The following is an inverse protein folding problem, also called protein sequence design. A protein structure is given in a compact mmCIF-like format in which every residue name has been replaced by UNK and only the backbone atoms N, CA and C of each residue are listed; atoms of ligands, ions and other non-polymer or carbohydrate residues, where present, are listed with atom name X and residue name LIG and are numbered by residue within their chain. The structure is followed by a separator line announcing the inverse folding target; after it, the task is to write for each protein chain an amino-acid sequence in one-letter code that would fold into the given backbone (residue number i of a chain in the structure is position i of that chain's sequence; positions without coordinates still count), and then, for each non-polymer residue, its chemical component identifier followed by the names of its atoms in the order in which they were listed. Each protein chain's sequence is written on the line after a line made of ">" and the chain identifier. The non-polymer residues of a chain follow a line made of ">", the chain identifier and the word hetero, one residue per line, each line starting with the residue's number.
data_IF_504816131419
#
_entry.id   IF_504816131419
#
_cell.length_a   1.000
_cell.length_b   1.000
_cell.length_c   1.000
_cell.angle_alpha   90.00
_cell.angle_beta   90.00
_cell.angle_gamma   90.00
#
_symmetry.space_group_name_H-M   'P 1'
#
loop_
_entity.id
_entity.type
_entity.pdbx_description
1 polymer ?
#
# COMPACT_ATOMS: atom_id res chain seq x y z
N UNK A 1 27.48 1.46 -14.38
CA UNK A 1 27.17 0.89 -15.36
C UNK A 1 26.07 -0.27 -14.74
N UNK A 2 24.58 -0.04 -14.60
CA UNK A 2 23.88 -1.51 -13.77
C UNK A 2 23.42 -2.36 -14.79
N UNK A 3 24.14 -3.42 -14.69
CA UNK A 3 23.73 -4.68 -15.44
C UNK A 3 22.30 -5.09 -15.35
N UNK A 4 22.81 -5.39 -17.27
CA UNK A 4 21.12 -5.85 -17.83
C UNK A 4 20.35 -7.18 -16.98
N UNK A 5 20.90 -7.98 -15.90
CA UNK A 5 20.47 -8.70 -14.73
C UNK A 5 20.02 -7.90 -13.93
N UNK A 6 20.25 -6.85 -13.40
CA UNK A 6 20.06 -6.19 -12.26
C UNK A 6 18.66 -5.32 -12.46
N UNK A 7 18.45 -4.70 -13.59
CA UNK A 7 17.26 -4.05 -14.29
C UNK A 7 15.92 -5.63 -14.34
N UNK A 8 16.60 -6.14 -14.71
CA UNK A 8 15.47 -7.32 -14.91
C UNK A 8 15.00 -7.94 -13.94
N UNK A 9 15.28 -7.59 -12.89
CA UNK A 9 15.06 -8.54 -11.69
C UNK A 9 14.13 -7.29 -10.53
N UNK A 10 14.49 -6.08 -10.79
CA UNK A 10 13.98 -4.85 -10.28
C UNK A 10 12.38 -5.11 -10.81
N UNK A 11 12.69 -5.09 -11.87
CA UNK A 11 11.13 -5.31 -12.96
C UNK A 11 10.18 -6.47 -12.59
N UNK A 12 10.57 -7.53 -12.26
CA UNK A 12 9.72 -8.74 -11.92
C UNK A 12 9.48 -8.81 -10.05
N UNK A 13 10.43 -7.97 -8.86
CA UNK A 13 10.16 -7.60 -8.06
C UNK A 13 8.89 -6.17 -8.10
N UNK A 14 9.21 -5.62 -8.51
CA UNK A 14 8.14 -4.28 -9.18
C UNK A 14 6.94 -4.85 -8.89
N UNK A 15 7.00 -5.75 -10.39
CA UNK A 15 5.33 -6.55 -10.85
C UNK A 15 4.86 -7.60 -9.11
N UNK A 16 5.81 -8.02 -9.06
CA UNK A 16 5.03 -8.72 -7.15
C UNK A 16 4.77 -7.76 -6.45
N UNK A 17 5.09 -6.77 -6.06
CA UNK A 17 4.95 -5.57 -5.02
C UNK A 17 3.38 -5.62 -5.50
N UNK A 18 3.23 -5.13 -6.94
CA UNK A 18 2.28 -4.65 -7.55
C UNK A 18 0.83 -5.47 -7.12
N UNK A 19 1.39 -6.84 -7.66
CA UNK A 19 0.39 -7.57 -7.79
C UNK A 19 -0.37 -8.27 -6.07
N UNK A 20 0.77 -7.90 -5.08
CA UNK A 20 0.28 -8.28 -3.69
C UNK A 20 -0.53 -6.89 -3.52
N UNK A 21 0.01 -5.70 -3.63
CA UNK A 21 -1.00 -4.37 -3.80
C UNK A 21 -2.33 -4.49 -4.42
N UNK A 22 -2.66 -5.25 -5.22
CA UNK A 22 -4.24 -5.23 -5.98
C UNK A 22 -4.74 -5.96 -5.16
N UNK A 23 -4.07 -7.51 -4.39
CA UNK A 23 -5.33 -7.92 -3.55
C UNK A 23 -5.39 -7.02 -2.23
N UNK A 24 -4.26 -6.44 -1.58
CA UNK A 24 -5.06 -5.27 -0.68
C UNK A 24 -6.05 -4.27 -1.04
N UNK A 25 -5.60 -3.80 -2.31
CA UNK A 25 -6.70 -2.83 -2.77
C UNK A 25 -7.77 -3.20 -2.90
N UNK A 26 -7.91 -4.38 -3.43
CA UNK A 26 -9.30 -4.85 -3.82
C UNK A 26 -9.74 -4.65 -2.77
N UNK A 27 -9.78 -5.57 -1.94
CA UNK A 27 -10.55 -6.13 -0.49
C UNK A 27 -10.42 -4.97 0.27
N UNK A 28 -9.59 -3.76 0.45
CA UNK A 28 -9.64 -2.22 0.80
C UNK A 28 -11.35 -2.04 0.44
N UNK A 29 -11.32 -1.40 -1.10
CA UNK A 29 -12.01 -0.83 -1.81
C UNK A 29 -13.24 -1.89 -1.46
N UNK A 30 -13.34 -2.96 -1.61
CA UNK A 30 -15.18 -3.95 -1.71
C UNK A 30 -15.55 -2.96 -0.13
N UNK A 31 -14.68 -3.12 0.76
CA UNK A 31 -15.22 -2.94 2.21
C UNK A 31 -15.53 -1.22 2.21
N UNK A 32 -15.07 -0.97 1.85
CA UNK A 32 -14.96 1.22 1.88
C UNK A 32 -16.49 1.44 1.34
N UNK A 33 -16.12 0.97 0.25
CA UNK A 33 -17.50 1.36 -0.58
C UNK A 33 -18.68 0.96 -0.08
N UNK A 34 -18.94 0.21 0.66
CA UNK A 34 -20.21 -0.68 1.04
C UNK A 34 -20.38 0.50 2.60
N UNK A 35 -19.54 1.58 3.21
CA UNK A 35 -19.35 2.48 4.70
C UNK A 35 -20.74 3.50 4.05
N UNK A 36 -21.34 3.90 5.30
CA UNK A 36 -22.33 4.78 5.38
C UNK A 36 -22.44 5.88 5.22
N UNK A 37 -23.47 6.38 4.01
CA UNK A 37 -23.26 7.71 3.36
C UNK A 37 -22.59 8.89 4.15
N UNK A 38 -22.83 8.80 5.68
CA UNK A 38 -22.53 9.54 6.57
C UNK A 38 -21.10 10.15 6.45
N UNK A 39 -20.28 8.70 6.27
CA UNK A 39 -18.27 9.13 6.43
C UNK A 39 -18.37 9.47 4.77
N UNK A 40 -18.92 10.18 3.92
CA UNK A 40 -18.98 10.13 2.46
C UNK A 40 -17.25 10.91 2.63
N UNK A 41 -16.89 11.77 3.36
CA UNK A 41 -15.35 12.55 2.86
C UNK A 41 -14.54 11.66 3.53
N UNK A 42 -14.69 10.53 4.53
CA UNK A 42 -13.67 10.08 5.18
C UNK A 42 -13.35 8.60 3.92
N UNK A 43 -14.41 8.26 3.35
CA UNK A 43 -14.53 7.07 2.29
C UNK A 43 -13.68 7.31 1.41
N UNK A 44 -14.08 8.71 0.65
CA UNK A 44 -13.36 9.24 -0.47
C UNK A 44 -11.36 9.64 -0.13
N UNK A 45 -11.71 10.33 0.79
CA UNK A 45 -9.81 9.93 1.21
C UNK A 45 -9.40 8.82 1.25
N UNK A 46 -9.58 7.97 1.61
CA UNK A 46 -9.44 6.56 2.03
C UNK A 46 -9.23 5.69 0.59
N UNK A 47 -10.06 6.19 -0.44
CA UNK A 47 -10.34 5.56 -1.67
C UNK A 47 -9.03 6.21 -2.52
N UNK A 48 -9.08 7.62 -2.56
CA UNK A 48 -7.78 8.33 -2.70
C UNK A 48 -6.43 7.71 -2.45
N UNK A 49 -6.29 7.69 -1.46
CA UNK A 49 -4.92 6.93 -1.14
C UNK A 49 -5.05 5.71 -1.44
N UNK A 50 -5.95 5.09 -1.06
CA UNK A 50 -5.72 3.73 -2.00
C UNK A 50 -5.36 3.19 -3.23
N UNK A 51 -5.99 4.41 -4.15
CA UNK A 51 -5.93 4.85 -5.85
C UNK A 51 -4.08 5.08 -6.08
N UNK A 52 -3.48 5.72 -4.80
CA UNK A 52 -2.80 6.84 -5.35
C UNK A 52 -1.39 5.22 -5.15
N UNK A 53 -1.64 4.81 -4.37
CA UNK A 53 -0.13 3.41 -3.44
C UNK A 53 0.18 3.09 -5.50
N UNK A 54 -0.66 2.56 -5.97
CA UNK A 54 0.03 1.71 -7.61
C UNK A 54 0.90 3.27 -8.47
N UNK A 55 0.70 4.12 -8.41
CA UNK A 55 1.94 5.33 -8.93
C UNK A 55 2.75 5.78 -8.01
N UNK A 56 2.74 5.48 -6.88
CA UNK A 56 4.13 5.37 -5.55
C UNK A 56 4.74 4.92 -5.89
N UNK A 57 4.32 3.03 -6.74
CA UNK A 57 5.55 2.02 -6.30
C UNK A 57 5.78 2.10 -7.91
N UNK A 58 5.12 2.22 -8.95
CA UNK A 58 5.71 2.79 -10.25
C UNK A 58 6.93 3.61 -10.32
N UNK A 59 6.60 4.67 -9.70
CA UNK A 59 7.54 5.86 -9.82
C UNK A 59 8.98 5.27 -8.83
N UNK A 60 8.36 4.94 -7.72
CA UNK A 60 9.89 3.94 -6.98
C UNK A 60 10.70 2.96 -7.80
N UNK A 61 9.88 2.54 -8.83
CA UNK A 61 10.35 0.96 -9.41
C UNK A 61 11.48 2.03 -10.61
N UNK A 62 10.45 3.12 -11.32
CA UNK A 62 11.25 3.51 -12.27
C UNK A 62 12.71 4.47 -12.13
N UNK A 63 12.28 4.75 -10.94
CA UNK A 63 13.04 6.32 -10.78
C UNK A 63 14.53 5.68 -10.27
N UNK A 64 14.72 4.31 -9.25
CA UNK A 64 15.71 3.99 -8.75
C UNK A 64 15.90 4.54 -6.97
N UNK A 65 15.29 5.52 -6.99
CA UNK A 65 15.96 6.49 -5.84
C UNK A 65 15.00 5.70 -5.07
N UNK A 66 15.91 5.99 -3.37
CA UNK A 66 15.40 5.24 -2.26
C UNK A 66 14.13 5.89 -1.72
N UNK A 67 14.30 7.39 -1.61
CA UNK A 67 13.19 8.30 -1.35
C UNK A 67 12.11 8.28 -1.53
N UNK A 68 12.09 7.62 -2.99
CA UNK A 68 10.57 7.50 -3.54
C UNK A 68 10.16 5.88 -3.39
N UNK A 69 11.02 4.44 -2.42
CA UNK A 69 10.37 3.86 -2.03
C UNK A 69 9.81 4.30 -0.19
N UNK A 70 10.74 5.26 0.31
CA UNK A 70 10.26 6.01 1.83
C UNK A 70 8.82 6.54 1.49
N UNK A 71 8.72 7.09 0.02
CA UNK A 71 7.08 7.66 0.21
C UNK A 71 5.91 6.80 -0.04
N UNK A 72 6.46 5.90 -0.63
CA UNK A 72 5.42 4.85 -1.05
C UNK A 72 5.36 4.32 0.35
N UNK A 73 6.75 3.79 1.66
CA UNK A 73 5.93 3.26 2.66
C UNK A 73 5.21 4.32 3.62
N UNK A 74 5.17 5.40 3.65
CA UNK A 74 4.45 6.27 4.08
C UNK A 74 3.03 6.37 3.45
N UNK A 75 3.30 6.23 2.20
CA UNK A 75 1.68 5.64 2.24
C UNK A 75 0.61 4.54 2.47
N UNK A 76 1.36 3.36 2.49
CA UNK A 76 1.15 2.23 3.15
C UNK A 76 1.13 2.44 4.57
N UNK A 77 1.82 3.61 5.70
CA UNK A 77 1.85 3.67 7.06
C UNK A 77 0.28 4.51 7.06
N UNK A 78 -0.14 5.08 6.04
CA UNK A 78 -1.41 6.44 5.98
C UNK A 78 -2.37 5.31 6.03
N UNK A 79 -2.30 4.54 4.90
CA UNK A 79 -3.51 3.17 4.79
C UNK A 79 -3.93 2.53 6.55
N UNK A 80 -3.02 2.20 6.67
CA UNK A 80 -2.99 1.39 8.21
C UNK A 80 -3.31 2.46 9.44
N UNK A 81 -3.00 3.59 8.87
CA UNK A 81 -3.85 5.12 9.97
C UNK A 81 -5.34 5.00 9.71
N UNK A 82 -5.47 5.02 8.58
CA UNK A 82 -6.51 5.37 8.15
C UNK A 82 -8.09 3.98 8.32
N UNK A 83 -7.46 3.03 8.05
CA UNK A 83 -8.03 1.83 8.65
C UNK A 83 -8.48 1.36 9.85
N UNK A 84 -7.45 1.61 10.64
CA UNK A 84 -7.56 1.94 12.43
C UNK A 84 -8.69 2.78 12.75
N UNK A 85 -9.01 3.72 11.95
CA UNK A 85 -9.92 4.97 12.56
C UNK A 85 -11.04 4.48 11.97
N UNK A 86 -11.10 3.79 10.97
CA UNK A 86 -12.24 3.01 10.27
C UNK A 86 -12.88 1.81 11.03
N UNK A 87 -12.18 1.27 11.88
CA UNK A 87 -12.68 0.47 12.56
C UNK A 87 -13.08 0.72 14.06
N UNK A 88 -12.22 1.68 15.08
CA UNK A 88 -12.78 2.36 16.15
C UNK A 88 -14.33 2.34 16.37
N UNK A 89 -14.06 1.65 17.86
CA UNK A 89 -15.64 1.41 18.02
C UNK A 89 -16.81 2.26 18.30
N UNK A 90 -16.58 3.56 18.39
CA UNK A 90 -17.20 4.52 18.28
C UNK A 90 -17.93 4.76 16.83
N UNK A 91 -16.79 4.43 15.84
CA UNK A 91 -17.36 4.84 14.49
C UNK A 91 -17.86 3.67 13.38
N UNK A 92 -17.20 2.38 13.97
CA UNK A 92 -17.49 1.49 13.01
C UNK A 92 -17.97 1.49 11.57
N UNK A 93 -17.01 2.13 10.91
CA UNK A 93 -17.11 2.17 9.75
C UNK A 93 -16.77 1.02 8.80
N UNK A 94 -15.75 -0.03 9.58
CA UNK A 94 -15.47 -1.04 9.25
C UNK A 94 -15.46 -1.81 10.49
N UNK A 95 -15.53 -3.63 10.21
CA UNK A 95 -15.17 -4.40 11.37
C UNK A 95 -13.72 -4.62 11.96
N UNK A 96 -13.51 -5.00 13.28
CA UNK A 96 -12.67 -5.00 13.90
C UNK A 96 -11.75 -6.12 12.90
N UNK A 97 -12.27 -7.25 12.44
CA UNK A 97 -11.41 -8.11 11.66
C UNK A 97 -11.76 -8.18 10.51
N UNK A 98 -12.76 -7.00 9.45
CA UNK A 98 -12.07 -6.58 8.51
C UNK A 98 -10.87 -5.82 8.69
N UNK A 99 -10.49 -5.13 9.04
CA UNK A 99 -9.24 -3.97 9.82
C UNK A 99 -8.01 -5.11 9.91
N UNK A 100 -7.98 -5.96 10.25
CA UNK A 100 -7.08 -7.55 10.72
C UNK A 100 -6.53 -8.19 9.31
N UNK A 101 -7.66 -8.01 8.79
CA UNK A 101 -7.31 -8.84 7.22
C UNK A 101 -6.85 -7.90 6.54
N UNK A 102 -7.02 -6.56 6.36
CA UNK A 102 -6.50 -5.71 5.53
C UNK A 102 -4.93 -5.19 6.17
N UNK A 103 -4.86 -4.70 7.62
CA UNK A 103 -3.53 -4.87 7.50
C UNK A 103 -2.39 -6.32 7.75
N UNK A 104 -3.10 -7.51 7.95
CA UNK A 104 -2.16 -8.52 7.20
C UNK A 104 -1.59 -8.78 5.54
N UNK A 105 -2.66 -7.88 4.73
CA UNK A 105 -2.42 -7.92 3.01
C UNK A 105 -1.41 -6.50 3.02
N UNK A 106 -1.77 -5.70 3.39
CA UNK A 106 -0.74 -4.33 3.62
C UNK A 106 0.74 -4.85 4.41
N UNK A 107 0.65 -5.75 5.48
CA UNK A 107 2.08 -5.99 6.11
C UNK A 107 2.39 -6.72 5.13
N UNK A 108 2.11 -7.62 4.08
CA UNK A 108 2.90 -8.25 3.35
C UNK A 108 3.60 -7.43 2.01
N UNK A 109 2.64 -6.27 1.26
CA UNK A 109 3.35 -5.46 0.45
C UNK A 109 4.15 -4.83 1.77
N UNK A 110 4.19 -3.98 2.75
CA UNK A 110 5.31 -3.71 3.33
C UNK A 110 6.30 -4.40 3.74
N UNK A 111 6.07 -5.86 3.65
CA UNK A 111 7.37 -6.82 3.83
C UNK A 111 8.42 -6.50 2.50
N UNK A 112 7.56 -6.88 1.14
CA UNK A 112 8.69 -6.55 0.41
C UNK A 112 9.09 -5.03 0.02
N UNK A 113 8.24 -4.26 0.22
CA UNK A 113 8.80 -2.80 -0.01
C UNK A 113 10.30 -2.59 1.22
N UNK A 114 10.04 -2.95 2.49
CA UNK A 114 11.30 -2.83 3.47
C UNK A 114 12.22 -3.83 3.01
N UNK A 115 12.49 -4.66 2.36
CA UNK A 115 12.93 -5.90 1.40
C UNK A 115 14.00 -4.82 0.69
N UNK A 116 12.91 -4.75 -0.07
CA UNK A 116 14.01 -3.09 -1.45
C UNK A 116 14.21 -2.26 -0.91
N UNK A 117 13.67 -1.51 -0.34
CA UNK A 117 14.19 -0.05 0.74
C UNK A 117 15.74 -1.08 1.25
N UNK A 118 15.42 -2.26 2.01
CA UNK A 118 17.29 -2.76 2.58
C UNK A 118 18.30 -2.91 1.23
N UNK A 119 17.38 -3.63 0.23
CA UNK A 119 18.65 -3.97 -0.60
C UNK A 119 19.50 -2.79 -1.71
N UNK A 120 18.56 -1.58 -1.67
CA UNK A 120 18.92 -0.35 -2.22
C UNK A 120 19.82 0.37 -1.30
N UNK A 121 19.81 0.09 0.25
CA UNK A 121 20.49 0.96 0.84
C UNK A 121 21.75 0.70 1.43
N UNK A 122 22.08 -0.47 0.82
CA UNK A 122 23.00 -1.75 1.59
C UNK A 122 24.05 -1.86 0.22
N UNK A 123 23.85 -0.67 -1.05
CA UNK A 123 24.78 -0.61 -1.70
C UNK A 123 25.71 1.05 -1.43
#
# INVERSE_FOLDING_TARGET
>A
MSSKAERHFDARQSLAIIDRYDEAAGYIYQRVQQSPKRHGRYRDKLLDAVLAVPGLLYAAAKSGQVSRLYVADAALAELRWLLRFAAHKDRRIISHHQQTHAEVLLAEVGKMLGEWIKKKTAR
#
